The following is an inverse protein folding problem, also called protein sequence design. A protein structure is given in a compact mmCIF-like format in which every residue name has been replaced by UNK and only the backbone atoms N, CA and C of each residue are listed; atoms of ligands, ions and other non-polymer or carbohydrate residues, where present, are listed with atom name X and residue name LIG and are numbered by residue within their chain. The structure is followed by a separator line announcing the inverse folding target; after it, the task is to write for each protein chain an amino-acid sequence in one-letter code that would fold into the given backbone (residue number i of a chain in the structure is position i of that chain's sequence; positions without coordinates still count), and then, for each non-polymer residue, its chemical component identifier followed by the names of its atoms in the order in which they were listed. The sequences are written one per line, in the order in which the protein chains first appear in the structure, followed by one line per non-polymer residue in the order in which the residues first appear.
data_IF_611845417347
#
_entry.id   IF_611845417347
#
_cell.length_a   1.000
_cell.length_b   1.000
_cell.length_c   1.000
_cell.angle_alpha   90.00
_cell.angle_beta   90.00
_cell.angle_gamma   90.00
#
_symmetry.space_group_name_H-M   'P 1'
#
loop_
_entity.id
_entity.type
_entity.pdbx_description
1 polymer ?
#
# COMPACT_ATOMS: atom_id res chain seq x y z
N UNK A 1 7.24 5.33 15.24
CA UNK A 1 7.30 6.10 13.53
C UNK A 1 6.71 6.17 12.76
N UNK A 2 5.29 6.53 12.64
CA UNK A 2 4.20 5.95 11.92
C UNK A 2 4.05 6.68 10.34
N UNK A 3 3.35 5.87 9.49
CA UNK A 3 3.41 5.89 8.28
C UNK A 3 2.96 7.55 7.98
N UNK A 4 2.36 7.83 8.92
CA UNK A 4 1.52 9.40 8.46
C UNK A 4 2.97 10.34 8.79
N UNK A 5 3.72 9.75 9.82
CA UNK A 5 4.92 10.87 9.58
C UNK A 5 5.65 11.26 8.53
N UNK A 6 6.47 9.25 8.32
CA UNK A 6 7.06 8.83 7.36
C UNK A 6 7.08 9.50 5.93
N UNK A 7 5.98 9.62 5.46
CA UNK A 7 5.31 9.28 4.40
C UNK A 7 4.41 10.36 3.99
N UNK A 8 3.81 11.47 5.35
CA UNK A 8 3.22 12.44 5.03
C UNK A 8 1.68 11.83 4.47
N UNK A 9 1.46 11.05 5.05
CA UNK A 9 0.04 10.71 4.70
C UNK A 9 -1.04 10.85 5.74
N UNK A 10 -2.55 10.84 5.16
CA UNK A 10 -3.78 11.37 6.34
C UNK A 10 -3.46 10.01 7.27
N UNK A 11 -4.46 10.01 8.27
CA UNK A 11 -4.03 9.12 9.26
C UNK A 11 -4.82 7.62 8.14
N UNK A 12 -5.71 7.60 7.49
CA UNK A 12 -6.62 6.84 7.00
C UNK A 12 -5.77 5.85 5.72
N UNK A 13 -4.86 7.05 5.51
CA UNK A 13 -3.82 6.17 4.07
C UNK A 13 -2.81 5.35 5.22
N UNK A 14 -2.19 5.94 6.22
CA UNK A 14 -1.52 5.38 6.79
C UNK A 14 -1.70 3.80 7.58
N UNK A 15 -3.02 3.64 8.04
CA UNK A 15 -3.93 3.12 8.67
C UNK A 15 -3.84 1.77 7.36
N UNK A 16 -4.10 2.33 6.40
CA UNK A 16 -4.52 1.18 5.05
C UNK A 16 -2.53 0.70 4.42
N UNK A 17 -2.05 1.74 4.15
CA UNK A 17 -0.62 1.17 4.22
C UNK A 17 -0.34 0.03 5.44
N UNK A 18 -0.58 0.21 6.84
CA UNK A 18 0.11 -0.73 7.96
C UNK A 18 -0.63 -1.90 7.54
N UNK A 19 -1.81 -2.20 7.40
CA UNK A 19 -2.83 -3.15 6.88
C UNK A 19 -2.26 -3.89 6.15
N UNK A 20 -2.17 -3.25 4.89
CA UNK A 20 -1.22 -3.87 3.61
C UNK A 20 -0.43 -4.30 3.78
N UNK A 21 0.56 -3.56 4.21
CA UNK A 21 1.98 -4.06 4.67
C UNK A 21 2.35 -5.74 5.66
N UNK A 22 1.08 -5.54 6.82
CA UNK A 22 1.13 -6.31 7.42
C UNK A 22 0.42 -8.08 6.80
N UNK A 23 -0.46 -7.66 5.67
CA UNK A 23 -1.33 -9.12 5.37
C UNK A 23 -0.09 -9.26 4.00
N UNK A 24 0.42 -8.48 3.54
CA UNK A 24 1.66 -9.01 2.49
C UNK A 24 2.79 -9.66 3.45
N UNK A 25 3.24 -9.24 4.05
CA UNK A 25 4.11 -9.82 5.03
C UNK A 25 3.90 -11.63 5.44
N UNK A 26 2.27 -11.85 5.97
CA UNK A 26 1.84 -13.01 6.20
C UNK A 26 1.43 -13.95 4.94
N UNK A 27 1.12 -13.35 3.99
CA UNK A 27 1.12 -13.95 2.50
C UNK A 27 2.36 -14.67 2.22
N UNK A 28 3.51 -13.55 2.16
CA UNK A 28 5.07 -14.41 2.09
C UNK A 28 5.29 -14.85 2.80
N UNK A 29 5.13 -15.04 3.91
CA UNK A 29 5.34 -16.15 5.31
C UNK A 29 4.94 -17.47 5.41
N UNK A 30 3.59 -17.28 4.42
CA UNK A 30 3.21 -18.80 3.89
C UNK A 30 3.23 -19.25 2.65
N UNK A 31 3.68 -18.61 1.82
CA UNK A 31 4.13 -19.02 0.57
C UNK A 31 3.19 -18.44 -0.49
N UNK A 32 2.47 -17.82 -0.42
CA UNK A 32 1.38 -17.20 -0.67
C UNK A 32 1.48 -15.88 -1.98
N UNK A 33 0.97 -15.75 -2.92
CA UNK A 33 1.24 -15.09 -3.97
C UNK A 33 1.28 -13.26 -3.01
N UNK A 34 2.27 -12.62 -3.08
CA UNK A 34 1.75 -10.97 -2.66
C UNK A 34 0.29 -10.47 -3.51
N UNK A 35 0.52 -9.37 -2.09
CA UNK A 35 -1.05 -8.87 -2.63
C UNK A 35 -0.82 -7.86 -3.46
N UNK A 36 -1.85 -7.20 -4.06
CA UNK A 36 -1.66 -6.09 -4.93
C UNK A 36 -2.60 -5.10 -4.02
N UNK A 37 -1.50 -3.91 -3.85
CA UNK A 37 -2.59 -2.81 -2.97
C UNK A 37 -3.45 -1.78 -4.27
N UNK A 38 -4.24 -1.78 -4.04
CA UNK A 38 -5.12 -0.87 -4.64
C UNK A 38 -5.71 0.49 -4.21
N UNK A 39 -5.21 1.39 -5.02
CA UNK A 39 -5.70 2.45 -4.85
C UNK A 39 -5.31 3.90 -5.85
N UNK A 40 -6.75 4.78 -6.01
CA UNK A 40 -6.82 5.78 -7.01
C UNK A 40 -5.90 7.04 -6.07
N UNK A 41 -5.04 6.85 -4.80
CA UNK A 41 -3.80 8.45 -4.68
C UNK A 41 -2.98 7.45 -4.86
N UNK A 42 -2.33 8.72 -5.68
CA UNK A 42 -0.89 9.00 -5.89
C UNK A 42 -0.05 9.09 -5.04
N UNK A 43 -0.48 9.59 -3.84
CA UNK A 43 0.58 9.87 -2.75
C UNK A 43 0.55 8.62 -1.84
N UNK A 44 -0.56 8.20 -1.45
CA UNK A 44 -0.49 6.89 -0.75
C UNK A 44 0.06 5.47 -1.62
N UNK A 45 -0.23 5.69 -3.71
CA UNK A 45 0.54 4.93 -4.12
C UNK A 45 2.29 4.47 -3.87
N UNK A 46 2.58 5.90 -3.83
CA UNK A 46 4.48 6.54 -3.70
C UNK A 46 4.75 5.77 -2.59
N UNK A 47 3.93 5.78 -1.45
CA UNK A 47 4.08 4.89 0.04
C UNK A 47 4.45 3.88 0.08
N UNK A 48 3.23 2.86 -0.78
CA UNK A 48 3.55 1.75 -0.92
C UNK A 48 4.38 1.15 -1.76
N UNK A 49 4.65 1.83 -2.92
CA UNK A 49 5.89 1.59 -3.72
C UNK A 49 7.60 1.34 -2.40
N UNK A 50 7.43 2.25 -1.89
CA UNK A 50 8.47 2.74 -1.38
C UNK A 50 8.63 1.15 0.08
N UNK A 51 7.23 0.67 0.52
CA UNK A 51 7.23 -0.26 1.39
C UNK A 51 7.62 -1.85 0.58
N UNK A 52 7.55 -1.44 -0.74
CA UNK A 52 8.09 -2.42 -1.47
C UNK A 52 6.64 -3.52 -2.04
N UNK A 53 5.31 -3.28 -1.90
CA UNK A 53 4.60 -3.88 -1.91
C UNK A 53 3.48 -3.37 -3.92
N UNK A 54 3.31 -4.24 -4.39
CA UNK A 54 2.61 -4.25 -5.86
C UNK A 54 1.59 -3.03 -6.02
N UNK A 55 1.64 -2.12 -6.53
CA UNK A 55 0.31 -1.18 -6.75
C UNK A 55 -0.51 -1.37 -7.59
N UNK A 56 -1.69 -0.99 -7.60
CA UNK A 56 -2.87 -1.15 -9.05
C UNK A 56 -3.55 0.52 -8.85
N UNK A 57 -3.32 1.51 -9.73
CA UNK A 57 -4.17 2.12 -9.72
C UNK A 57 -5.08 2.51 -10.53
N UNK A 58 -7.00 2.25 -10.20
CA UNK A 58 -8.15 2.29 -10.82
C UNK A 58 -8.10 3.24 -12.06
N UNK A 59 -7.77 5.04 -11.88
CA UNK A 59 -7.52 6.16 -12.80
C UNK A 59 -6.57 5.77 -13.82
N UNK A 60 -5.80 4.77 -14.28
CA UNK A 60 -5.15 3.89 -15.22
C UNK A 60 -6.27 3.62 -16.38
N UNK A 61 -7.49 3.26 -16.29
CA UNK A 61 -8.27 2.78 -16.49
C UNK A 61 -9.69 3.27 -17.07
N UNK A 62 -9.48 4.54 -16.42
CA UNK A 62 -10.55 5.51 -16.86
C UNK A 62 -10.06 6.01 -18.72
N UNK A 63 -11.67 5.13 -19.35
CA UNK A 63 -12.00 5.62 -20.73
C UNK A 63 -12.71 7.18 -21.07
#
# INVERSE_FOLDING_TARGET
MTFAETYGLRVYDAIQLAAGCNINSLCLAYNLPAITFVSADNELNLAVLNEGLLIENPNNYLS
#
